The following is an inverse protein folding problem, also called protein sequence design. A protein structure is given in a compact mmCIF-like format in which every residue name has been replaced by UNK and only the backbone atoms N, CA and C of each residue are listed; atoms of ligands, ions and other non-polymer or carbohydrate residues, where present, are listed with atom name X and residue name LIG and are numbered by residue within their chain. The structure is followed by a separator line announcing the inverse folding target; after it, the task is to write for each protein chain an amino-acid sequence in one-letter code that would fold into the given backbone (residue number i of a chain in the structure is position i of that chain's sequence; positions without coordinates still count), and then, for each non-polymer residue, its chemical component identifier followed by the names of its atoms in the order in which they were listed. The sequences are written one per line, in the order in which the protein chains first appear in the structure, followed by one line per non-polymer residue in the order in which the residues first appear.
data_IF_652412307642
#
_entry.id   IF_652412307642
#
_cell.length_a   1.000
_cell.length_b   1.000
_cell.length_c   1.000
_cell.angle_alpha   90.00
_cell.angle_beta   90.00
_cell.angle_gamma   90.00
#
_symmetry.space_group_name_H-M   'P 1'
#
loop_
_entity.id
_entity.type
_entity.pdbx_description
1 polymer ?
#
# COMPACT_ATOMS: atom_id res chain seq x y z
N UNK A 1 1.56 3.91 1.34
CA UNK A 1 1.37 3.09 2.42
C UNK A 1 0.94 4.21 3.50
N UNK A 2 1.78 5.04 3.84
CA UNK A 2 1.22 6.33 5.05
C UNK A 2 0.70 7.13 4.27
N UNK A 3 1.04 7.83 3.28
CA UNK A 3 0.07 8.72 2.60
C UNK A 3 -1.17 8.58 2.17
N UNK A 4 -1.49 7.18 2.22
CA UNK A 4 -2.83 6.71 1.56
C UNK A 4 -3.86 6.37 2.76
N UNK A 5 -3.69 6.95 3.84
CA UNK A 5 -4.22 7.06 4.68
C UNK A 5 -5.56 7.21 4.86
N UNK A 6 -5.76 9.23 4.19
CA UNK A 6 -7.12 9.23 3.58
C UNK A 6 -8.09 8.44 2.85
N UNK A 7 -7.24 7.67 1.63
CA UNK A 7 -8.17 6.92 0.70
C UNK A 7 -8.89 5.99 1.64
N UNK A 8 -7.88 5.40 2.53
CA UNK A 8 -8.47 4.17 3.51
C UNK A 8 -9.52 4.27 4.25
N UNK A 9 -9.59 5.28 4.62
CA UNK A 9 -10.58 5.74 5.91
C UNK A 9 -12.06 6.19 5.19
N UNK A 10 -12.05 6.59 3.71
CA UNK A 10 -13.21 6.97 2.77
C UNK A 10 -13.80 5.44 2.78
N UNK A 11 -13.05 4.53 3.07
CA UNK A 11 -13.43 2.97 2.74
C UNK A 11 -14.47 2.81 4.12
N UNK A 12 -13.94 2.96 5.47
CA UNK A 12 -14.31 3.10 6.79
C UNK A 12 -16.44 2.40 6.61
N UNK A 13 -16.91 3.25 6.13
CA UNK A 13 -18.39 3.31 5.99
C UNK A 13 -18.69 1.91 5.15
N UNK A 14 -17.81 1.70 3.91
CA UNK A 14 -18.42 0.70 3.09
C UNK A 14 -17.78 -0.84 3.78
N UNK A 15 -16.76 -0.71 4.39
CA UNK A 15 -16.17 -1.92 4.72
C UNK A 15 -17.02 -2.57 6.18
N UNK A 16 -17.07 -1.94 7.35
CA UNK A 16 -18.17 -1.80 8.09
C UNK A 16 -19.34 -2.47 8.00
N UNK A 17 -20.30 -1.73 6.73
CA UNK A 17 -21.18 -2.35 6.29
C UNK A 17 -21.45 -3.27 5.75
N UNK A 18 -20.65 -4.03 4.89
CA UNK A 18 -20.63 -5.66 4.51
C UNK A 18 -20.88 -6.52 5.68
N UNK A 19 -20.49 -6.41 6.90
CA UNK A 19 -20.75 -7.39 7.94
C UNK A 19 -21.82 -7.11 8.84
N UNK A 20 -23.00 -6.48 8.14
CA UNK A 20 -24.18 -5.54 8.79
C UNK A 20 -25.19 -6.48 7.70
N UNK A 21 -26.06 -7.29 8.63
CA UNK A 21 -27.43 -7.94 7.93
C UNK A 21 -28.12 -6.54 7.55
N UNK A 22 -27.89 -6.76 6.45
CA UNK A 22 -28.89 -5.48 5.52
C UNK A 22 -29.83 -6.27 4.35
N UNK A 23 -30.59 -5.80 3.84
CA UNK A 23 -32.14 -6.28 3.67
C UNK A 23 -31.78 -6.35 2.02
N UNK A 24 -30.92 -5.97 1.93
CA UNK A 24 -30.24 -5.79 -0.02
C UNK A 24 -29.89 -7.27 -0.11
N UNK A 25 -30.41 -7.63 -1.77
CA UNK A 25 -30.19 -8.77 -2.38
C UNK A 25 -28.53 -9.11 -2.68
N UNK A 26 -28.64 -10.66 -2.42
CA UNK A 26 -27.08 -11.42 -2.24
C UNK A 26 -26.45 -10.53 -3.52
N UNK A 27 -26.76 -10.35 -4.75
CA UNK A 27 -26.26 -10.03 -5.89
C UNK A 27 -26.14 -8.78 -6.07
N UNK A 28 -26.99 -7.92 -5.16
CA UNK A 28 -26.58 -6.14 -4.93
C UNK A 28 -25.11 -6.22 -4.03
N UNK A 29 -25.25 -7.34 -2.75
CA UNK A 29 -24.55 -7.33 -1.88
C UNK A 29 -23.13 -8.12 -2.26
N UNK A 30 -23.02 -8.60 -3.47
CA UNK A 30 -21.49 -9.48 -4.03
C UNK A 30 -20.62 -8.34 -4.94
N UNK A 31 -21.86 -7.20 -5.53
CA UNK A 31 -21.58 -5.68 -6.36
C UNK A 31 -21.13 -5.06 -5.33
N UNK A 32 -21.51 -4.53 -4.71
CA UNK A 32 -21.03 -3.39 -3.53
C UNK A 32 -19.35 -4.12 -2.91
N UNK A 33 -19.41 -5.51 -2.65
CA UNK A 33 -18.02 -6.69 -1.81
C UNK A 33 -16.78 -5.97 -3.80
N UNK A 34 -17.44 -6.22 -4.60
CA UNK A 34 -16.90 -6.06 -5.77
C UNK A 34 -16.43 -4.52 -6.16
N UNK A 35 -16.97 -3.82 -6.02
CA UNK A 35 -16.62 -2.29 -5.54
C UNK A 35 -15.36 -1.79 -4.43
N UNK A 36 -16.00 -2.11 -3.55
CA UNK A 36 -14.74 -2.12 -2.08
C UNK A 36 -13.47 -3.10 -2.68
N UNK A 37 -13.77 -3.64 -3.54
CA UNK A 37 -12.04 -4.34 -3.60
C UNK A 37 -11.44 -3.53 -4.96
N UNK A 38 -12.19 -2.60 -5.59
CA UNK A 38 -11.61 -2.54 -6.42
C UNK A 38 -10.88 -1.08 -5.83
N UNK A 39 -11.72 0.02 -5.09
CA UNK A 39 -10.86 0.73 -4.09
C UNK A 39 -10.24 0.50 -3.03
N UNK A 40 -9.88 -0.64 -2.60
CA UNK A 40 -8.74 -1.40 -2.10
C UNK A 40 -7.36 -1.59 -3.25
N UNK A 41 -7.73 -1.67 -4.18
CA UNK A 41 -6.64 -2.23 -5.45
C UNK A 41 -5.69 -1.08 -5.37
N UNK A 42 -6.20 0.47 -5.17
CA UNK A 42 -5.80 1.72 -5.50
C UNK A 42 -4.87 1.68 -4.34
N UNK A 43 -5.42 0.99 -2.99
CA UNK A 43 -4.34 1.72 -1.67
C UNK A 43 -3.16 0.28 -1.39
N UNK A 44 -2.19 0.85 -1.57
CA UNK A 44 -1.16 0.52 -1.19
C UNK A 44 -0.84 -0.52 0.29
N UNK A 45 -0.75 -1.53 0.39
CA UNK A 45 -0.71 -2.39 1.23
C UNK A 45 -2.73 -2.90 2.25
N UNK A 46 -3.27 -2.66 1.00
CA UNK A 46 -4.70 -2.98 1.62
C UNK A 46 -4.99 -4.69 0.93
N UNK A 47 -3.81 -5.22 0.48
CA UNK A 47 -4.17 -6.57 -0.04
C UNK A 47 -4.92 -7.80 0.63
N UNK A 48 -4.40 -7.52 1.92
CA UNK A 48 -4.89 -8.42 3.16
C UNK A 48 -6.33 -8.44 3.60
N UNK A 49 -6.84 -7.57 3.53
CA UNK A 49 -8.06 -6.65 3.52
C UNK A 49 -8.52 -6.97 1.93
N UNK A 50 -8.71 -6.79 1.41
CA UNK A 50 -9.37 -7.23 0.03
C UNK A 50 -9.44 -8.96 -0.46
N UNK A 51 -8.18 -9.84 -0.12
CA UNK A 51 -8.41 -10.91 0.19
C UNK A 51 -9.40 -11.89 1.20
N UNK A 52 -9.59 -11.06 2.29
CA UNK A 52 -10.93 -11.58 2.86
C UNK A 52 -12.22 -11.07 2.35
N UNK A 53 -12.21 -9.84 1.95
CA UNK A 53 -13.49 -9.64 0.69
C UNK A 53 -13.43 -10.28 -0.23
N UNK A 54 -12.65 -11.16 -0.94
CA UNK A 54 -12.22 -11.52 -2.29
C UNK A 54 -13.20 -13.21 -1.77
N UNK A 55 -12.69 -13.55 -1.01
CA UNK A 55 -12.97 -15.21 -0.28
C UNK A 55 -14.03 -14.71 -0.19
N UNK A 56 -14.66 -14.02 0.39
CA UNK A 56 -16.35 -14.01 1.33
C UNK A 56 -16.85 -13.89 0.09
N UNK A 57 -16.80 -13.31 -1.05
CA UNK A 57 -17.48 -13.04 -2.27
C UNK A 57 -17.82 -14.32 -3.33
N UNK A 58 -16.57 -15.00 -2.70
CA UNK A 58 -16.57 -16.04 -3.72
C UNK A 58 -17.41 -17.52 -3.16
N UNK A 59 -17.20 -17.48 -1.74
CA UNK A 59 -18.36 -18.22 -1.22
C UNK A 59 -20.01 -17.99 -1.61
N UNK A 60 -19.98 -16.85 -1.12
CA UNK A 60 -21.64 -16.42 -1.82
C UNK A 60 -21.92 -16.68 -2.96
N UNK A 61 -20.87 -16.67 -3.94
CA UNK A 61 -21.18 -17.35 -5.85
C UNK A 61 -21.75 -19.05 -5.72
N UNK A 62 -21.51 -19.83 -4.29
CA UNK A 62 -22.09 -20.90 -4.67
C UNK A 62 -22.99 -21.35 -4.41
N UNK A 63 -23.52 -22.44 -4.97
CA UNK A 63 -25.62 -23.01 -4.72
C UNK A 63 -25.64 -23.23 -3.31
N UNK A 64 -24.80 -23.35 -2.13
CA UNK A 64 -24.98 -23.44 -0.75
C UNK A 64 -24.07 -22.64 0.02
N UNK A 65 -24.06 -21.10 -0.07
CA UNK A 65 -22.78 -20.71 0.86
C UNK A 65 -23.17 -20.89 2.02
N UNK A 66 -21.54 -21.10 2.89
CA UNK A 66 -22.26 -21.31 4.15
C UNK A 66 -21.49 -19.91 4.66
N UNK A 67 -22.71 -18.57 5.28
CA UNK A 67 -22.81 -17.58 5.61
C UNK A 67 -22.15 -17.22 7.23
N UNK A 68 -21.77 -18.18 8.15
CA UNK A 68 -20.65 -18.29 9.32
C UNK A 68 -19.45 -18.26 8.66
N UNK A 69 -19.17 -18.61 7.68
CA UNK A 69 -17.75 -18.32 7.20
C UNK A 69 -17.73 -16.95 6.45
N UNK A 70 -18.98 -17.06 5.88
CA UNK A 70 -18.23 -15.16 4.88
C UNK A 70 -18.33 -14.30 6.13
N UNK A 71 -19.44 -14.05 7.01
CA UNK A 71 -19.73 -13.53 8.56
C UNK A 71 -18.46 -13.40 9.50
N UNK A 72 -17.74 -14.39 9.51
CA UNK A 72 -15.76 -14.61 10.20
C UNK A 72 -15.06 -14.20 8.99
N UNK A 73 -15.09 -14.29 7.89
CA UNK A 73 -13.69 -13.49 7.14
C UNK A 73 -14.31 -11.88 6.88
N UNK A 74 -15.31 -11.80 7.11
CA UNK A 74 -15.57 -9.92 6.42
C UNK A 74 -15.35 -9.30 8.21
N UNK A 75 -15.76 -10.05 9.22
CA UNK A 75 -15.21 -9.97 10.84
C UNK A 75 -13.27 -9.57 10.62
N UNK A 76 -12.48 -10.53 10.14
CA UNK A 76 -11.52 -10.38 9.83
C UNK A 76 -11.10 -9.47 8.70
N UNK A 77 -11.83 -9.45 8.19
CA UNK A 77 -11.25 -8.31 7.10
C UNK A 77 -11.17 -6.53 8.24
N UNK A 78 -12.42 -7.00 8.97
CA UNK A 78 -12.64 -5.43 9.51
C UNK A 78 -11.42 -5.10 10.41
N UNK A 79 -11.38 -6.21 11.04
CA UNK A 79 -10.17 -6.43 12.39
C UNK A 79 -8.86 -5.74 11.37
N UNK A 80 -8.43 -6.35 10.85
CA UNK A 80 -7.15 -6.01 9.61
C UNK A 80 -7.56 -4.56 9.50
N UNK A 81 -8.41 -3.76 8.85
CA UNK A 81 -8.51 -2.57 8.81
C UNK A 81 -8.22 -1.77 9.28
N UNK A 82 -9.17 -1.87 10.91
CA UNK A 82 -8.43 -1.04 12.14
C UNK A 82 -7.12 -1.07 12.49
N UNK A 83 -6.44 -2.41 12.75
CA UNK A 83 -5.40 -1.78 12.75
C UNK A 83 -4.34 -1.48 11.57
N UNK A 84 -4.53 -1.61 10.28
CA UNK A 84 -3.86 -0.90 9.66
C UNK A 84 -4.23 0.70 9.38
N UNK A 85 -5.16 1.24 9.88
CA UNK A 85 -5.89 2.49 10.18
C UNK A 85 -4.98 3.37 11.29
N UNK A 86 -4.98 2.64 12.55
CA UNK A 86 -4.75 2.81 13.83
C UNK A 86 -3.18 3.01 13.43
N UNK A 87 -2.98 1.73 12.50
CA UNK A 87 -1.09 1.67 12.44
C UNK A 87 -0.68 3.73 11.45
N UNK A 88 -1.23 3.38 10.12
CA UNK A 88 -1.03 4.66 9.47
C UNK A 88 -0.90 6.08 10.02
N UNK A 89 -2.12 5.76 10.90
CA UNK A 89 -2.55 7.04 11.76
C UNK A 89 -1.30 7.10 12.66
N UNK A 90 -1.16 6.01 13.45
CA UNK A 90 0.56 6.51 14.35
C UNK A 90 1.88 6.89 13.53
N UNK A 91 1.69 6.08 12.26
CA UNK A 91 3.03 6.22 11.11
C UNK A 91 3.18 7.94 10.78
N UNK A 92 1.80 8.25 10.29
CA UNK A 92 1.68 9.58 9.74
C UNK A 92 2.30 10.42 10.69
N UNK A 93 1.88 10.52 12.22
CA UNK A 93 2.51 11.35 13.39
C UNK A 93 3.60 10.93 13.41
N UNK A 94 4.06 10.01 14.01
CA UNK A 94 5.91 9.82 14.65
C UNK A 94 6.69 9.34 13.54
N UNK A 95 6.04 8.70 12.32
CA UNK A 95 7.95 8.10 11.86
C UNK A 95 7.42 9.13 10.34
N UNK A 96 6.59 9.42 9.67
CA UNK A 96 6.41 10.32 8.42
C UNK A 96 7.91 11.34 8.33
N UNK A 97 7.79 12.14 9.71
CA UNK A 97 8.29 13.49 9.94
C UNK A 97 9.55 12.57 9.34
N UNK A 98 10.13 11.91 10.42
CA UNK A 98 11.67 11.69 10.86
C UNK A 98 12.15 10.69 9.23
N UNK A 99 11.57 10.21 8.95
CA UNK A 99 11.53 9.40 7.66
C UNK A 99 11.82 10.74 6.06
N UNK A 100 11.10 11.60 6.22
CA UNK A 100 11.32 13.13 5.40
C UNK A 100 12.59 13.71 6.10
N UNK A 101 13.04 13.87 7.55
CA UNK A 101 13.85 14.56 7.99
C UNK A 101 15.47 13.74 7.05
N UNK A 102 15.22 12.23 7.32
CA UNK A 102 16.07 11.44 7.07
C UNK A 102 16.58 11.48 5.48
N UNK A 103 15.56 11.66 4.74
CA UNK A 103 15.69 11.56 3.00
C UNK A 103 16.26 12.70 2.69
N UNK A 104 15.69 14.07 3.38
CA UNK A 104 16.38 14.98 3.19
C UNK A 104 18.34 15.50 3.43
N UNK A 105 18.07 14.21 4.32
CA UNK A 105 19.25 14.84 5.16
C UNK A 105 20.53 13.83 4.26
N UNK A 106 20.39 12.76 3.41
CA UNK A 106 21.29 11.82 3.02
C UNK A 106 21.09 12.16 1.18
N UNK A 107 19.56 12.84 0.59
CA UNK A 107 19.36 13.04 -0.71
C UNK A 107 20.48 12.87 -1.70
N UNK A 108 21.39 14.30 -1.25
CA UNK A 108 22.63 14.84 -1.71
C UNK A 108 23.97 13.99 -1.78
N UNK A 109 24.07 12.82 -0.82
CA UNK A 109 25.31 12.35 -0.55
C UNK A 109 24.71 10.71 -0.78
N UNK A 110 23.42 9.85 -1.24
CA UNK A 110 23.00 9.06 -0.79
C UNK A 110 23.99 8.52 -2.66
N UNK A 111 24.15 7.13 -2.79
CA UNK A 111 25.07 7.39 -3.90
C UNK A 111 24.40 7.60 -5.57
N UNK A 112 25.28 8.41 -6.26
CA UNK A 112 25.04 8.83 -7.29
C UNK A 112 23.82 8.30 -8.60
N UNK A 113 23.82 6.57 -8.49
CA UNK A 113 23.35 5.46 -9.27
C UNK A 113 21.97 6.02 -8.94
N UNK A 114 21.88 5.84 -7.03
CA UNK A 114 20.44 6.04 -6.52
C UNK A 114 19.41 7.57 -6.62
N UNK A 115 20.42 8.16 -6.87
CA UNK A 115 19.60 9.75 -7.28
C UNK A 115 18.85 10.51 -8.22
N UNK A 116 17.97 10.62 -7.80
CA UNK A 116 16.95 10.72 -9.27
C UNK A 116 17.46 11.75 -10.23
N UNK A 117 17.73 12.79 -9.23
CA UNK A 117 19.04 13.51 -10.70
C UNK A 117 19.78 14.21 -10.04
N UNK A 118 21.09 14.18 -10.90
CA UNK A 118 22.12 14.96 -10.18
C UNK A 118 22.11 16.94 -10.43
N UNK A 119 22.33 17.38 -8.70
CA UNK A 119 22.10 18.30 -8.33
C UNK A 119 23.56 19.30 -9.49
N UNK A 120 23.39 20.38 -10.03
CA UNK A 120 24.20 20.96 -11.07
C UNK A 120 25.60 21.22 -10.27
N UNK A 121 25.89 20.62 -9.30
CA UNK A 121 27.20 20.76 -8.53
C UNK A 121 27.84 19.87 -8.98
N UNK A 122 27.50 18.25 -8.39
CA UNK A 122 27.58 16.65 -8.96
C UNK A 122 27.77 16.80 -10.40
N UNK A 123 26.97 17.12 -11.17
CA UNK A 123 26.81 17.13 -12.50
C UNK A 123 28.14 17.47 -13.33
N UNK A 124 28.84 19.00 -12.72
CA UNK A 124 29.84 19.68 -13.29
C UNK A 124 30.91 19.10 -12.48
N UNK A 125 31.05 18.33 -11.31
CA UNK A 125 32.25 17.10 -10.71
C UNK A 125 32.59 16.42 -11.58
N UNK A 126 31.21 15.32 -11.90
CA UNK A 126 31.62 14.20 -12.80
C UNK A 126 31.51 14.47 -14.33
N UNK A 127 31.19 15.88 -14.66
CA UNK A 127 32.16 16.41 -16.51
C UNK A 127 33.06 17.02 -16.24
N UNK A 128 33.84 17.16 -14.97
CA UNK A 128 34.86 17.14 -15.18
C UNK A 128 35.90 16.24 -14.67
N UNK A 129 35.78 15.04 -14.80
CA UNK A 129 36.04 13.84 -14.18
C UNK A 129 36.53 13.26 -15.92
N UNK A 130 37.39 13.73 -16.46
CA UNK A 130 37.88 13.22 -17.62
C UNK A 130 38.63 11.91 -17.11
N UNK A 131 37.93 10.81 -17.03
CA UNK A 131 38.26 9.43 -16.66
C UNK A 131 39.22 8.76 -18.15
N UNK A 132 40.87 9.21 -17.67
CA UNK A 132 41.30 8.55 -18.77
C UNK A 132 41.30 7.06 -18.37
N UNK A 133 41.30 6.40 -19.23
CA UNK A 133 41.51 4.77 -19.30
C UNK A 133 42.96 4.29 -18.83
N UNK A 134 42.59 4.03 -17.53
CA UNK A 134 44.06 3.32 -17.22
C UNK A 134 44.48 1.71 -17.76
N UNK A 135 45.21 1.97 -18.06
CA UNK A 135 44.98 0.00 -18.82
C UNK A 135 46.21 -0.64 -17.48
N UNK A 136 45.18 -1.57 -17.35
CA UNK A 136 45.66 -2.27 -15.87
C UNK A 136 46.21 -3.40 -16.18
N UNK A 137 46.20 -3.81 -17.54
CA UNK A 137 46.58 -4.99 -17.81
C UNK A 137 48.39 -4.82 -17.78
N UNK A 138 48.64 -5.88 -17.47
CA UNK A 138 50.40 -5.83 -17.68
C UNK A 138 50.84 -5.59 -15.73
N UNK A 139 49.93 -6.96 -14.92
CA UNK A 139 51.50 -7.46 -14.14
C UNK A 139 50.21 -8.90 -13.64
N UNK A 140 50.51 -9.83 -14.47
CA UNK A 140 50.78 -11.08 -13.94
C UNK A 140 52.12 -11.66 -13.96
#
# INVERSE_FOLDING_TARGET
MIKDLTELIKLEDQINSLGTKSEISLDQAMLNMKEVEKNLDKISGAELIKDKITKSRRILKKNDPDMSKVLSLLNEANNIFVVEKEWRKRAKNDLLPQLNEFDNAIKDTIGLRLQERLTLEQAKFVSRCRSSHKDISLNF
#
